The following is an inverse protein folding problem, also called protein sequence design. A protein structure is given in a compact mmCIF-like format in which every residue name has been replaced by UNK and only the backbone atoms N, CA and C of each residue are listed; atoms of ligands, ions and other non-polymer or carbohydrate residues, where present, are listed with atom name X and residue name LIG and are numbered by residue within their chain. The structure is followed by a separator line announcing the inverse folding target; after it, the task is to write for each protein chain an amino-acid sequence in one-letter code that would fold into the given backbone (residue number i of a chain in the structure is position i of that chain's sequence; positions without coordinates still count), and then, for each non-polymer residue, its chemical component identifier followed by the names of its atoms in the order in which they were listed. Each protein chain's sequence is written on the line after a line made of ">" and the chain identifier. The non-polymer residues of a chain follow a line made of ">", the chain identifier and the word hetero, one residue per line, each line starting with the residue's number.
data_IF_953839784973
#
_entry.id   IF_953839784973
#
_cell.length_a   1.000
_cell.length_b   1.000
_cell.length_c   1.000
_cell.angle_alpha   90.00
_cell.angle_beta   90.00
_cell.angle_gamma   90.00
#
_symmetry.space_group_name_H-M   'P 1'
#
loop_
_entity.id
_entity.type
_entity.pdbx_description
1 polymer ?
#
# COMPACT_ATOMS: atom_id res chain seq x y z
N UNK A 1 -16.12 13.31 -3.71
CA UNK A 1 -15.26 12.24 -2.97
C UNK A 1 -15.11 11.23 -4.17
N UNK A 2 -16.20 10.16 -4.70
CA UNK A 2 -15.91 9.16 -5.70
C UNK A 2 -14.96 8.65 -6.39
N UNK A 3 -15.28 10.67 -7.71
CA UNK A 3 -14.20 10.32 -8.60
C UNK A 3 -13.37 10.46 -8.37
N UNK A 4 -12.76 11.43 -7.74
CA UNK A 4 -10.95 11.54 -7.12
C UNK A 4 -10.51 10.19 -6.65
N UNK A 5 -11.29 9.65 -6.01
CA UNK A 5 -10.92 8.12 -5.52
C UNK A 5 -10.71 7.44 -7.12
N UNK A 6 -11.59 7.60 -7.80
CA UNK A 6 -11.78 6.97 -9.45
C UNK A 6 -10.32 7.28 -10.06
N UNK A 7 -10.12 8.16 -10.20
CA UNK A 7 -9.01 9.03 -11.12
C UNK A 7 -7.80 8.63 -10.40
N UNK A 8 -7.45 8.77 -9.28
CA UNK A 8 -6.49 8.22 -8.32
C UNK A 8 -6.16 6.71 -8.69
N UNK A 9 -6.74 5.86 -8.60
CA UNK A 9 -6.91 4.48 -8.11
C UNK A 9 -6.49 4.02 -10.19
N UNK A 10 -7.19 4.89 -11.24
CA UNK A 10 -7.11 4.68 -12.41
C UNK A 10 -5.46 5.38 -12.77
N UNK A 11 -5.20 6.11 -12.46
CA UNK A 11 -3.80 6.81 -12.38
C UNK A 11 -2.20 5.87 -11.59
N UNK A 12 -2.83 4.88 -10.57
CA UNK A 12 -2.18 4.09 -9.62
C UNK A 12 -2.34 2.93 -10.85
N UNK A 13 -2.91 2.44 -11.48
CA UNK A 13 -3.26 0.84 -12.21
C UNK A 13 -2.67 1.38 -13.74
N UNK A 14 -2.78 2.31 -13.94
CA UNK A 14 -2.06 2.90 -15.07
C UNK A 14 0.20 3.15 -15.07
N UNK A 15 0.12 3.49 -14.28
CA UNK A 15 1.64 3.54 -13.40
C UNK A 15 2.18 2.03 -13.13
N UNK A 16 1.77 1.23 -12.13
CA UNK A 16 1.81 -0.05 -11.79
C UNK A 16 1.80 -0.71 -13.15
N UNK A 17 0.60 -0.85 -14.03
CA UNK A 17 1.18 -1.71 -15.45
C UNK A 17 2.39 -1.35 -16.47
N UNK A 18 3.04 0.00 -16.05
CA UNK A 18 4.06 0.50 -17.14
C UNK A 18 5.02 0.28 -16.20
N UNK A 19 4.49 0.07 -14.81
CA UNK A 19 6.45 -0.17 -14.02
C UNK A 19 6.90 -1.95 -14.51
N UNK A 20 5.30 -2.72 -13.74
CA UNK A 20 5.55 -4.32 -14.09
C UNK A 20 5.95 -4.59 -15.97
N UNK A 21 5.59 -3.71 -16.83
CA UNK A 21 5.80 -3.68 -18.02
C UNK A 21 7.77 -3.52 -18.08
N UNK A 22 7.96 -2.68 -17.69
CA UNK A 22 9.29 -1.62 -18.21
C UNK A 22 10.35 -3.07 -16.49
N UNK A 23 9.82 -3.34 -15.37
CA UNK A 23 10.57 -4.38 -14.68
C UNK A 23 10.73 -5.60 -15.45
N UNK A 24 9.86 -6.45 -16.07
CA UNK A 24 10.13 -7.42 -16.94
C UNK A 24 10.70 -7.41 -18.19
N UNK A 25 11.17 -6.27 -18.84
CA UNK A 25 11.59 -6.32 -19.91
C UNK A 25 13.31 -5.67 -19.90
N UNK A 26 13.13 -4.85 -19.06
CA UNK A 26 14.99 -4.09 -18.96
C UNK A 26 15.94 -4.41 -17.89
N UNK A 27 15.99 -5.12 -17.34
CA UNK A 27 16.90 -5.88 -16.38
C UNK A 27 17.18 -4.92 -15.38
N UNK A 28 15.90 -4.60 -14.84
CA UNK A 28 15.97 -3.37 -13.61
C UNK A 28 16.67 -3.95 -12.33
N UNK A 29 17.01 -3.13 -11.77
CA UNK A 29 17.09 -3.54 -10.49
C UNK A 29 16.13 -4.25 -9.52
N UNK A 30 16.27 -4.72 -8.99
CA UNK A 30 14.91 -5.68 -7.89
C UNK A 30 14.35 -6.68 -8.34
N UNK A 31 14.96 -7.44 -10.08
CA UNK A 31 14.25 -8.21 -10.36
C UNK A 31 13.45 -8.15 -11.25
N UNK A 32 12.32 -9.30 -12.23
CA UNK A 32 11.24 -9.71 -12.61
C UNK A 32 10.14 -9.58 -11.40
N UNK A 33 9.16 -8.81 -11.70
CA UNK A 33 7.95 -8.86 -10.81
C UNK A 33 6.40 -9.98 -11.75
N UNK A 34 5.90 -10.89 -10.68
CA UNK A 34 4.51 -11.32 -11.16
C UNK A 34 3.34 -10.29 -11.22
N UNK A 35 2.80 -10.62 -11.84
CA UNK A 35 0.82 -9.97 -12.03
C UNK A 35 0.61 -10.20 -11.01
N UNK A 36 0.29 -10.98 -10.00
CA UNK A 36 -0.32 -10.61 -8.84
C UNK A 36 0.79 -9.69 -7.88
N UNK A 37 1.53 -9.63 -7.85
CA UNK A 37 2.62 -8.53 -7.44
C UNK A 37 2.24 -7.24 -7.61
N UNK A 38 2.22 -6.84 -9.38
CA UNK A 38 1.57 -5.72 -9.56
C UNK A 38 0.58 -5.27 -9.39
N UNK A 39 -0.82 -6.33 -9.23
CA UNK A 39 -1.78 -5.63 -8.77
C UNK A 39 -2.28 -5.53 -7.53
N UNK A 40 -1.57 -6.44 -6.84
CA UNK A 40 -1.11 -6.15 -4.80
C UNK A 40 -0.49 -4.83 -4.92
N UNK A 41 0.52 -4.08 -5.36
CA UNK A 41 1.33 -2.57 -5.62
C UNK A 41 0.68 -1.98 -6.11
N UNK A 42 -0.23 -1.82 -7.36
CA UNK A 42 -1.63 -0.95 -7.25
C UNK A 42 -2.84 -0.40 -6.17
N UNK A 43 -3.20 -1.40 -5.45
CA UNK A 43 -3.85 -1.95 -4.08
C UNK A 43 -3.19 -0.97 -3.44
N UNK A 44 -2.10 -1.33 -2.78
CA UNK A 44 -1.54 -1.17 -1.83
C UNK A 44 -0.90 0.70 -2.33
N UNK A 45 -0.66 1.31 -3.45
CA UNK A 45 -0.50 2.48 -3.89
C UNK A 45 -1.92 3.62 -3.59
N UNK A 46 -3.20 2.84 -4.19
CA UNK A 46 -4.24 3.26 -3.50
C UNK A 46 -4.49 3.33 -2.81
N UNK A 47 -4.70 2.41 -2.03
CA UNK A 47 -4.93 2.52 -0.36
C UNK A 47 -3.78 3.53 0.50
N UNK A 48 -2.60 3.30 0.25
CA UNK A 48 -1.63 4.29 1.24
C UNK A 48 -1.13 5.96 0.38
N UNK A 49 -2.11 5.99 -0.79
CA UNK A 49 -1.45 7.13 -1.20
C UNK A 49 -2.72 7.95 -1.55
N UNK A 50 -3.50 6.93 -2.58
CA UNK A 50 -4.64 7.40 -3.47
C UNK A 50 -5.15 8.50 -2.48
N UNK A 51 -6.40 6.94 -1.65
CA UNK A 51 -7.43 7.61 -0.74
C UNK A 51 -7.08 8.60 0.25
N UNK A 52 -5.62 8.00 0.67
CA UNK A 52 -5.26 9.17 1.80
C UNK A 52 -5.44 10.56 1.75
N UNK A 53 -4.68 10.89 0.52
CA UNK A 53 -4.52 12.02 0.38
C UNK A 53 -5.99 12.68 -0.43
N UNK A 54 -7.05 12.32 -1.29
CA UNK A 54 -8.29 12.80 -1.32
C UNK A 54 -9.21 12.64 -0.14
N UNK A 55 -8.47 11.65 1.01
CA UNK A 55 -9.82 12.60 2.13
C UNK A 55 -8.81 13.23 3.05
N UNK A 56 -7.24 13.08 2.98
CA UNK A 56 -6.93 14.60 3.38
C UNK A 56 -7.01 15.75 2.89
N UNK A 57 -7.23 15.92 1.36
CA UNK A 57 -8.04 17.29 0.84
C UNK A 57 -8.99 17.67 1.32
N UNK A 58 -10.37 16.86 1.56
CA UNK A 58 -11.60 16.69 1.87
C UNK A 58 -11.90 17.49 2.37
N UNK A 59 -12.66 18.73 1.82
CA UNK A 59 -13.41 19.73 3.38
C UNK A 59 -14.27 19.39 4.08
N UNK A 60 -15.18 18.28 3.00
CA UNK A 60 -16.20 17.76 4.15
C UNK A 60 -16.55 17.37 5.16
N UNK A 61 -15.07 16.80 5.38
CA UNK A 61 -14.75 15.66 6.53
C UNK A 61 -14.18 16.77 7.78
N UNK A 62 -14.44 15.98 8.89
CA UNK A 62 -13.80 16.95 10.28
C UNK A 62 -12.37 17.02 10.29
N UNK A 63 -11.89 18.02 10.53
CA UNK A 63 -10.59 18.59 10.55
C UNK A 63 -9.72 17.43 11.50
N UNK A 64 -10.16 16.72 12.74
CA UNK A 64 -9.73 15.62 12.77
C UNK A 64 -9.29 13.95 12.42
N UNK A 65 -10.01 13.79 11.16
CA UNK A 65 -10.20 13.01 10.42
C UNK A 65 -9.25 13.35 9.28
N UNK A 66 -9.91 14.57 8.48
CA UNK A 66 -8.75 15.05 7.90
C UNK A 66 -7.04 14.81 8.44
N UNK A 67 -6.85 15.31 9.47
CA UNK A 67 -5.54 15.00 10.09
C UNK A 67 -5.36 14.13 9.98
N UNK A 68 -5.81 13.23 10.55
CA UNK A 68 -5.40 11.33 10.39
C UNK A 68 -4.99 10.98 9.11
N UNK A 69 -5.69 11.34 8.21
CA UNK A 69 -5.09 11.30 6.89
C UNK A 69 -4.34 11.77 6.25
N UNK A 70 -3.91 12.82 6.75
CA UNK A 70 -2.62 13.74 6.35
C UNK A 70 -1.28 13.10 6.89
N UNK A 71 -1.74 12.33 8.28
CA UNK A 71 -0.18 11.85 9.14
C UNK A 71 -0.24 10.77 8.42
N UNK A 72 -0.97 10.06 8.12
CA UNK A 72 -0.60 9.15 7.61
C UNK A 72 -0.27 8.78 5.92
N UNK A 73 -0.68 9.25 5.07
CA UNK A 73 0.16 9.75 4.10
C UNK A 73 1.79 10.11 4.27
N UNK A 74 2.03 11.44 5.07
CA UNK A 74 3.11 11.71 5.16
C UNK A 74 3.83 11.13 5.81
N UNK A 75 3.61 9.90 6.70
CA UNK A 75 4.94 8.54 6.92
C UNK A 75 4.73 7.95 5.77
N UNK A 76 3.82 7.76 5.12
CA UNK A 76 3.86 6.14 3.84
C UNK A 76 5.25 7.31 2.50
N UNK A 77 4.54 8.72 2.55
CA UNK A 77 5.78 10.01 1.97
C UNK A 77 7.04 9.49 2.30
N UNK A 78 6.72 9.76 3.58
CA UNK A 78 8.68 9.90 3.95
C UNK A 78 9.25 8.06 3.74
N UNK A 79 8.41 6.69 4.02
CA UNK A 79 9.00 5.49 3.40
C UNK A 79 9.46 5.29 2.23
N UNK A 80 8.30 5.98 1.28
CA UNK A 80 8.81 6.14 -0.44
C UNK A 80 10.18 6.66 -0.39
N UNK A 81 10.30 7.61 -0.12
CA UNK A 81 11.46 8.43 -0.33
C UNK A 81 12.82 7.52 0.36
N UNK A 82 12.78 6.98 1.59
CA UNK A 82 13.56 6.07 2.05
C UNK A 82 13.82 4.82 1.29
N UNK A 83 12.80 4.40 1.11
CA UNK A 83 13.01 3.02 0.12
C UNK A 83 13.26 2.78 -1.01
N UNK A 84 12.90 3.94 -1.56
CA UNK A 84 13.00 4.38 -3.30
C UNK A 84 15.23 4.55 -2.93
N UNK A 85 15.69 5.39 -2.03
CA UNK A 85 16.85 5.53 -1.68
C UNK A 85 17.76 4.04 -1.19
N UNK A 86 17.09 3.32 -0.72
CA UNK A 86 17.53 1.74 -0.05
C UNK A 86 18.06 0.93 -1.02
N UNK A 87 16.50 0.88 -1.81
CA UNK A 87 16.23 -0.29 -3.27
C UNK A 87 17.75 0.59 -4.59
N UNK A 88 17.32 1.74 -4.54
CA UNK A 88 18.19 2.47 -6.13
C UNK A 88 19.72 2.68 -5.78
N UNK A 89 19.53 3.48 -4.67
CA UNK A 89 21.23 4.21 -4.66
C UNK A 89 22.02 3.11 -3.62
N UNK A 90 21.40 2.52 -2.39
CA UNK A 90 22.34 1.59 -1.39
C UNK A 90 22.39 0.53 -1.76
N UNK A 91 21.54 -0.16 -2.48
CA UNK A 91 21.13 -1.96 -2.74
C UNK A 91 21.05 -2.24 -1.65
N UNK A 92 20.38 -1.59 -0.26
CA UNK A 92 20.41 -2.51 1.15
C UNK A 92 19.47 -2.08 1.42
N UNK A 93 17.78 -2.52 0.75
CA UNK A 93 16.63 -2.52 1.24
C UNK A 93 16.46 -3.95 1.70
N UNK A 94 15.70 -4.46 3.30
CA UNK A 94 15.35 -5.33 3.65
C UNK A 94 14.15 -5.18 4.03
N UNK A 95 12.98 -6.32 3.97
CA UNK A 95 11.90 -6.75 4.47
C UNK A 95 11.52 -6.45 5.84
N UNK A 96 12.42 -6.04 6.47
CA UNK A 96 12.48 -6.09 7.92
C UNK A 96 11.85 -4.39 8.10
N UNK A 97 12.47 -3.48 7.20
CA UNK A 97 12.42 -2.21 7.08
C UNK A 97 10.55 -2.08 6.42
N UNK A 98 10.42 -2.54 5.66
CA UNK A 98 8.90 -2.65 5.08
C UNK A 98 7.78 -2.55 6.36
N UNK A 99 8.30 -4.06 7.20
CA UNK A 99 7.49 -4.70 8.21
C UNK A 99 7.50 -3.83 9.48
N UNK A 100 8.30 -3.10 9.98
CA UNK A 100 8.49 -2.40 11.06
C UNK A 100 7.77 -0.91 10.31
N UNK A 101 7.71 -0.12 9.34
CA UNK A 101 6.78 0.80 8.82
C UNK A 101 5.76 0.56 9.13
N UNK A 102 5.00 -0.25 8.54
CA UNK A 102 3.73 -1.07 8.34
C UNK A 102 3.08 -1.33 9.84
N UNK A 103 4.25 -1.73 11.00
CA UNK A 103 3.68 -1.66 12.21
C UNK A 103 3.63 -0.49 13.07
N UNK A 104 4.39 0.48 12.95
CA UNK A 104 3.95 1.97 13.20
C UNK A 104 3.02 2.46 12.65
N UNK A 105 2.44 2.32 11.41
CA UNK A 105 1.53 2.67 10.99
C UNK A 105 0.33 2.26 11.14
N UNK A 106 0.18 0.89 11.82
CA UNK A 106 -1.14 0.53 12.55
C UNK A 106 -1.08 0.99 13.53
N UNK A 107 -0.64 1.20 14.51
CA UNK A 107 -0.11 1.94 16.25
C UNK A 107 -0.65 2.98 15.83
N UNK A 108 0.37 3.96 14.74
CA UNK A 108 -0.03 5.16 14.36
C UNK A 108 -1.56 5.65 13.86
N UNK A 109 -2.09 5.00 13.36
CA UNK A 109 -3.85 4.65 13.20
C UNK A 109 -4.37 4.44 13.75
N UNK A 110 -4.17 3.65 14.83
CA UNK A 110 -5.32 3.41 15.95
C UNK A 110 -4.76 4.36 17.05
N UNK A 111 -3.75 5.51 17.10
CA UNK A 111 -3.49 6.01 18.30
C UNK A 111 -3.89 7.54 17.82
N UNK A 112 -4.23 7.89 16.44
CA UNK A 112 -4.75 8.74 15.95
C UNK A 112 -6.10 8.96 15.74
N UNK A 113 -6.80 7.71 15.99
CA UNK A 113 -8.33 7.64 15.53
C UNK A 113 -8.99 6.99 17.68
N UNK A 114 -7.76 7.24 18.25
CA UNK A 114 -8.70 6.97 19.79
C UNK A 114 -8.53 8.60 20.38
N UNK A 115 -7.40 9.20 19.43
CA UNK A 115 -7.09 10.94 20.21
C UNK A 115 -8.53 11.42 19.78
N UNK A 116 -8.85 11.12 18.31
CA UNK A 116 -9.82 12.52 17.88
C UNK A 116 -11.22 12.18 18.70
N UNK A 117 -11.50 13.88 17.74
CA UNK A 117 -12.70 14.05 18.69
C UNK A 117 -14.21 12.70 18.16
N UNK A 118 -15.29 12.72 18.25
CA UNK A 118 -16.37 12.02 18.75
C UNK A 118 -16.83 11.88 16.67
N UNK A 119 -16.63 11.12 15.87
CA UNK A 119 -16.52 11.65 15.10
C UNK A 119 -18.17 11.27 14.24
N UNK A 120 -18.49 13.30 13.34
CA UNK A 120 -19.76 12.59 12.67
C UNK A 120 -20.23 11.75 11.43
N UNK A 121 -21.20 11.61 11.46
CA UNK A 121 -21.88 11.13 10.45
C UNK A 121 -21.52 11.53 9.15
N UNK A 122 -20.85 12.22 9.00
CA UNK A 122 -20.22 12.73 7.28
C UNK A 122 -18.81 11.94 7.06
N UNK A 123 -18.29 11.68 8.54
CA UNK A 123 -16.77 10.76 8.55
C UNK A 123 -17.11 9.48 8.72
N UNK A 124 -18.17 8.94 8.53
CA UNK A 124 -18.15 7.38 8.35
C UNK A 124 -17.64 6.75 7.24
N UNK A 125 -17.69 7.13 6.24
CA UNK A 125 -17.42 6.30 5.01
C UNK A 125 -15.39 6.26 5.77
N UNK A 126 -14.47 7.65 5.82
CA UNK A 126 -13.42 7.70 5.97
C UNK A 126 -12.97 6.83 6.75
N UNK A 127 -13.69 6.56 8.03
CA UNK A 127 -13.60 5.59 9.30
C UNK A 127 -13.48 4.11 8.86
N UNK A 128 -14.34 3.56 7.85
CA UNK A 128 -14.80 2.42 7.43
C UNK A 128 -13.64 2.18 6.42
N UNK A 129 -12.86 2.95 6.20
CA UNK A 129 -11.69 2.95 5.26
C UNK A 129 -10.50 2.90 6.30
N UNK A 130 -10.27 3.22 7.29
CA UNK A 130 -9.53 2.92 8.22
C UNK A 130 -9.10 1.21 8.63
N UNK A 131 -10.42 0.48 8.80
CA UNK A 131 -10.35 -0.80 8.74
C UNK A 131 -9.27 -1.47 7.81
N UNK A 132 -10.01 -1.47 6.49
CA UNK A 132 -9.77 -1.40 5.37
C UNK A 132 -7.70 -1.49 4.84
N UNK A 133 -7.68 0.01 5.47
CA UNK A 133 -6.16 0.28 5.60
C UNK A 133 -5.36 -0.51 6.53
N UNK A 134 -6.03 -1.09 7.40
CA UNK A 134 -4.92 -1.39 8.48
C UNK A 134 -5.33 -3.09 8.02
N UNK A 135 -6.42 -3.78 7.60
CA UNK A 135 -6.45 -5.03 6.99
C UNK A 135 -5.07 -5.15 5.66
N UNK A 136 -5.00 -4.41 5.17
CA UNK A 136 -4.18 -3.88 4.13
C UNK A 136 -2.63 -3.78 4.40
N UNK A 137 -2.49 -3.19 5.71
CA UNK A 137 -0.85 -3.32 6.45
C UNK A 137 -0.34 -4.45 6.92
N UNK A 138 -1.74 -5.07 7.49
CA UNK A 138 -1.07 -6.70 8.24
C UNK A 138 -0.76 -7.29 6.98
N UNK A 139 -1.27 -7.88 6.27
CA UNK A 139 -1.24 -8.52 4.58
C UNK A 139 -0.15 -8.06 4.42
N UNK A 140 0.33 -6.71 3.75
CA UNK A 140 1.88 -6.47 3.61
C UNK A 140 2.82 -6.67 4.01
N UNK A 141 2.33 -7.01 5.61
CA UNK A 141 3.67 -7.12 6.53
C UNK A 141 3.59 -8.65 6.98
N UNK A 142 2.54 -9.65 6.37
CA UNK A 142 2.41 -10.84 6.24
C UNK A 142 3.18 -11.37 4.91
N UNK A 143 2.48 -10.88 4.11
CA UNK A 143 3.18 -11.10 2.46
C UNK A 143 4.86 -10.80 2.29
N UNK A 144 5.52 -9.42 3.39
CA UNK A 144 6.59 -9.15 2.97
C UNK A 144 7.60 -10.55 4.15
N UNK A 145 7.22 -10.75 5.39
CA UNK A 145 7.81 -11.68 5.88
C UNK A 145 8.14 -13.34 5.24
N UNK A 146 7.02 -13.43 4.67
CA UNK A 146 6.77 -14.64 3.91
C UNK A 146 8.25 -14.26 2.41
N UNK A 147 8.05 -12.86 2.26
CA UNK A 147 9.15 -13.38 1.21
C UNK A 147 10.63 -12.67 1.28
N UNK A 148 10.44 -12.03 2.87
CA UNK A 148 11.97 -12.00 3.37
C UNK A 148 12.58 -13.61 3.33
N UNK A 149 12.15 -14.98 3.43
CA UNK A 149 12.25 -16.11 3.45
C UNK A 149 12.98 -16.63 2.24
N UNK A 150 12.55 -15.55 0.90
CA UNK A 150 12.87 -16.52 -0.21
C UNK A 150 13.95 -15.42 -1.20
N UNK A 151 13.71 -14.43 -0.53
CA UNK A 151 14.50 -13.13 -1.11
C UNK A 151 15.50 -12.84 -0.38
N UNK A 152 17.02 -12.93 -1.14
CA UNK A 152 17.83 -12.08 -0.45
C UNK A 152 18.43 -10.59 -0.90
N UNK A 153 18.63 -9.37 -0.57
CA UNK A 153 19.39 -8.34 -0.74
C UNK A 153 20.08 -8.25 -1.60
N UNK A 154 20.95 -9.14 -1.31
CA UNK A 154 21.96 -9.26 -1.94
C UNK A 154 22.40 -9.55 -3.53
N UNK A 155 21.34 -10.31 -3.33
CA UNK A 155 21.17 -10.53 -4.42
C UNK A 155 20.41 -9.78 -5.34
N UNK A 156 19.86 -8.77 -5.20
CA UNK A 156 18.62 -7.79 -5.44
C UNK A 156 17.57 -8.02 -5.82
N UNK A 157 17.14 -8.91 -5.10
CA UNK A 157 15.70 -9.33 -5.75
C UNK A 157 14.92 -8.67 -4.93
N UNK A 158 14.27 -7.43 -4.88
CA UNK A 158 13.06 -7.32 -4.24
C UNK A 158 11.69 -7.21 -4.63
N UNK A 159 11.55 -8.04 -5.79
CA UNK A 159 10.30 -8.22 -6.46
C UNK A 159 9.60 -10.13 -6.35
N UNK A 160 8.89 -10.54 -6.52
CA UNK A 160 8.21 -11.84 -6.48
C UNK A 160 7.92 -12.22 -8.08
N UNK A 161 8.43 -12.59 -8.43
CA UNK A 161 8.63 -13.19 -9.70
C UNK A 161 7.47 -14.31 -10.28
N UNK A 162 7.73 -14.93 -11.28
CA UNK A 162 6.96 -16.07 -11.40
C UNK A 162 7.27 -17.43 -11.49
N UNK A 163 8.68 -17.83 -10.81
CA UNK A 163 9.39 -18.99 -10.42
C UNK A 163 8.48 -19.41 -8.93
N UNK A 164 8.59 -20.80 -9.05
CA UNK A 164 8.09 -22.12 -8.60
C UNK A 164 8.44 -21.78 -6.80
N UNK A 165 9.31 -20.77 -6.48
CA UNK A 165 9.50 -20.70 -5.00
C UNK A 165 8.56 -19.49 -4.41
N UNK A 166 8.30 -18.55 -5.37
CA UNK A 166 7.13 -17.60 -5.00
C UNK A 166 5.75 -18.04 -5.40
N UNK A 167 5.48 -19.12 -5.43
CA UNK A 167 4.19 -19.36 -6.10
C UNK A 167 3.15 -19.10 -4.99
N UNK A 168 3.46 -19.24 -3.60
CA UNK A 168 2.85 -19.14 -2.07
C UNK A 168 2.90 -17.80 -2.08
N UNK A 169 3.48 -17.18 -2.22
CA UNK A 169 3.55 -15.69 -2.21
C UNK A 169 2.65 -15.07 -3.11
N UNK A 170 2.67 -15.41 -4.85
CA UNK A 170 2.13 -14.44 -5.70
C UNK A 170 0.35 -15.35 -5.35
N UNK A 171 -0.24 -16.32 -5.18
CA UNK A 171 -1.73 -17.11 -4.78
C UNK A 171 -2.27 -16.22 -3.69
N UNK A 172 -1.17 -15.75 -2.26
CA UNK A 172 -1.86 -14.89 -1.29
C UNK A 172 -1.65 -13.16 -1.95
N UNK A 173 -1.33 -13.20 -3.10
CA UNK A 173 -1.34 -11.70 -3.21
C UNK A 173 -2.32 -11.81 -4.83
N UNK A 174 -2.51 -12.60 -5.23
CA UNK A 174 -3.72 -12.51 -5.61
C UNK A 174 -5.14 -12.56 -4.76
N UNK A 175 -5.59 -13.38 -3.81
CA UNK A 175 -6.41 -13.17 -2.77
C UNK A 175 -6.35 -12.12 -1.99
N UNK A 176 -5.15 -11.56 -1.75
CA UNK A 176 -5.24 -10.23 -1.07
C UNK A 176 -5.96 -9.41 -1.87
N UNK A 177 -5.52 -8.94 -3.32
CA UNK A 177 -5.43 -8.21 -4.19
C UNK A 177 -7.18 -8.41 -4.39
N UNK A 178 -7.88 -9.40 -4.67
CA UNK A 178 -9.33 -9.77 -5.03
C UNK A 178 -10.43 -8.87 -3.55
N UNK A 179 -10.12 -9.63 -2.88
CA UNK A 179 -10.56 -9.35 -1.58
C UNK A 179 -10.63 -7.75 -1.47
N UNK A 180 -8.86 -6.88 -1.28
CA UNK A 180 -8.93 -5.43 -1.31
C UNK A 180 -9.56 -4.98 -1.83
N UNK A 181 -9.58 -5.23 -3.45
CA UNK A 181 -10.40 -4.27 -4.65
C UNK A 181 -12.07 -4.09 -4.07
N UNK A 182 -12.54 -5.51 -3.79
CA UNK A 182 -13.83 -5.93 -3.57
C UNK A 182 -14.20 -4.99 -2.00
N UNK A 183 -13.60 -4.96 -1.23
CA UNK A 183 -13.59 -4.22 0.16
C UNK A 183 -13.33 -2.34 -0.22
N UNK A 184 -12.69 -2.44 -1.12
CA UNK A 184 -12.46 -0.88 -1.69
C UNK A 184 -13.61 -0.53 -2.54
N UNK A 185 -14.15 -0.97 -3.54
CA UNK A 185 -15.40 -0.67 -4.20
C UNK A 185 -16.30 -0.85 -2.98
N UNK A 186 -16.61 -1.65 -2.18
CA UNK A 186 -17.83 -1.71 -0.83
C UNK A 186 -17.62 -0.60 -0.70
N UNK A 187 -16.54 -0.08 0.02
CA UNK A 187 -16.49 1.53 0.83
C UNK A 187 -17.04 2.77 -0.15
N UNK A 188 -15.80 2.34 -1.33
CA UNK A 188 -16.47 3.63 -2.42
C UNK A 188 -17.71 3.85 -3.15
N UNK A 189 -18.57 2.85 -2.69
CA UNK A 189 -20.01 2.68 -3.71
C UNK A 189 -20.87 2.48 -2.78
N UNK A 190 -21.03 2.41 -1.48
CA UNK A 190 -21.50 2.07 0.05
C UNK A 190 -22.35 3.65 0.28
#
# INVERSE_FOLDING_TARGET
>A
MPDAALWTAGGFAATTALFGWRQNRGGVVGGPISLPKVLWLNLTLTVFFGIPAVLWLDPGLSPGVRATWGWLLLSFVLRAVIELYLIYVTIGWKCVYGISHDLVQLVLALALSAAGPAAVPGDARARAFLWLYGAVLVVEAGMARAFSKLADPKTGIYFASDDERFLRVNRASWAASLTGYAALAGILFS
#
